data_IF_567786097505
#
_entry.id   IF_567786097505
#
_cell.length_a   1.000
_cell.length_b   1.000
_cell.length_c   1.000
_cell.angle_alpha   90.00
_cell.angle_beta   90.00
_cell.angle_gamma   90.00
#
_symmetry.space_group_name_H-M   'P 1'
#
loop_
_entity.id
_entity.type
_entity.pdbx_description
1 polymer ?
#
# COMPACT_ATOMS: atom_id res chain seq x y z
N UNK A 1 -16.93 27.66 5.83
CA UNK A 1 -16.74 28.61 6.59
C UNK A 1 -17.42 28.49 7.76
N UNK A 2 -19.12 29.10 7.49
CA UNK A 2 -19.91 29.45 8.42
C UNK A 2 -20.36 28.18 9.55
N UNK A 3 -19.89 27.02 9.26
CA UNK A 3 -20.07 25.93 10.63
C UNK A 3 -18.92 25.86 11.23
N UNK A 4 -17.58 26.14 10.88
CA UNK A 4 -16.32 25.47 11.52
C UNK A 4 -16.29 26.63 12.69
N UNK A 5 -15.53 25.53 13.66
CA UNK A 5 -15.00 26.12 15.04
C UNK A 5 -13.28 27.03 14.80
N UNK A 6 -13.54 27.98 15.92
CA UNK A 6 -12.54 29.13 15.92
C UNK A 6 -11.69 28.29 15.59
N UNK A 7 -10.26 28.78 14.79
CA UNK A 7 -9.10 28.25 14.80
C UNK A 7 -8.22 28.21 16.00
N UNK A 8 -7.78 27.49 16.48
CA UNK A 8 -6.78 28.07 17.82
C UNK A 8 -5.27 27.79 17.41
N UNK A 9 -4.78 29.19 17.10
CA UNK A 9 -2.91 28.72 16.80
C UNK A 9 -2.43 29.20 17.95
N UNK A 10 -1.55 28.39 18.21
CA UNK A 10 -0.37 28.24 18.96
C UNK A 10 0.56 28.64 18.73
N UNK A 11 1.35 29.89 19.45
CA UNK A 11 2.62 30.28 18.85
C UNK A 11 3.84 29.55 19.77
N UNK A 12 4.90 29.91 18.99
CA UNK A 12 6.53 28.69 19.53
C UNK A 12 6.29 29.11 20.89
N UNK A 13 5.80 29.80 21.70
CA UNK A 13 5.66 30.60 23.24
C UNK A 13 4.68 29.64 24.24
N UNK A 14 3.51 28.92 23.58
CA UNK A 14 2.86 28.15 24.18
C UNK A 14 1.70 28.80 23.92
N UNK A 15 1.44 30.38 23.58
CA UNK A 15 -0.20 31.07 23.92
C UNK A 15 -0.32 30.77 23.00
N UNK A 16 -1.62 30.66 23.40
CA UNK A 16 -2.71 29.90 21.97
C UNK A 16 -4.17 30.96 22.00
N UNK A 17 -3.80 31.54 20.69
CA UNK A 17 -4.92 32.65 20.59
C UNK A 17 -6.01 31.85 19.52
N UNK A 18 -7.24 32.40 19.85
CA UNK A 18 -8.14 31.55 18.92
C UNK A 18 -8.68 33.26 17.80
N UNK A 19 -8.47 32.42 16.47
CA UNK A 19 -8.58 33.57 15.39
C UNK A 19 -10.19 33.08 14.13
N UNK A 20 -10.61 33.87 13.65
CA UNK A 20 -12.07 33.81 13.19
C UNK A 20 -12.95 33.61 14.23
N UNK A 21 -14.22 33.38 13.41
CA UNK A 21 -15.81 33.62 13.77
C UNK A 21 -15.94 32.26 13.74
N UNK A 22 -16.56 31.63 15.35
CA UNK A 22 -17.24 30.64 15.79
C UNK A 22 -18.76 30.22 14.91
N UNK A 23 -18.76 29.45 13.79
CA UNK A 23 -19.56 29.42 12.93
C UNK A 23 -20.87 28.89 13.64
N UNK A 24 -21.86 28.52 13.25
CA UNK A 24 -23.40 27.83 13.64
C UNK A 24 -23.40 26.41 13.83
N UNK A 25 -22.24 25.76 13.35
CA UNK A 25 -22.15 24.00 13.51
C UNK A 25 -23.51 23.61 12.41
N UNK A 26 -22.92 22.20 11.67
CA UNK A 26 -23.79 21.57 11.21
C UNK A 26 -23.93 19.85 12.33
N UNK A 27 -25.02 19.40 12.22
CA UNK A 27 -25.76 18.71 12.46
C UNK A 27 -24.85 17.35 11.61
N UNK A 28 -23.90 17.02 11.79
CA UNK A 28 -22.94 16.28 10.76
C UNK A 28 -22.34 15.34 11.71
N UNK A 29 -21.21 14.56 12.09
CA UNK A 29 -20.46 13.93 12.81
C UNK A 29 -18.87 14.10 11.92
N UNK A 30 -19.17 14.29 10.62
CA UNK A 30 -17.55 14.98 9.52
C UNK A 30 -18.39 15.47 8.49
N UNK A 31 -17.93 16.32 7.94
CA UNK A 31 -17.90 17.20 6.65
C UNK A 31 -16.75 16.93 5.80
N UNK A 32 -17.42 16.20 4.98
CA UNK A 32 -16.74 16.28 2.93
C UNK A 32 -17.01 17.33 2.35
N UNK A 33 -15.72 18.31 2.23
CA UNK A 33 -15.93 19.25 1.34
C UNK A 33 -15.47 18.67 -0.08
N UNK A 34 -15.80 19.10 -1.04
CA UNK A 34 -15.33 18.45 -2.38
C UNK A 34 -15.47 19.28 -3.33
N UNK A 35 -13.74 19.17 -4.47
CA UNK A 35 -13.57 19.93 -5.33
C UNK A 35 -13.37 19.97 -6.54
N UNK A 36 -12.85 20.40 -7.47
CA UNK A 36 -12.22 19.74 -8.83
C UNK A 36 -11.78 20.76 -9.44
N UNK A 37 -10.38 21.85 -8.99
CA UNK A 37 -9.20 22.85 -9.30
C UNK A 37 -8.14 22.14 -9.45
N UNK A 38 -7.32 22.28 -10.65
CA UNK A 38 -6.06 22.11 -11.27
C UNK A 38 -5.22 22.74 -9.92
N UNK A 39 -4.18 22.11 -9.05
CA UNK A 39 -3.68 22.63 -8.62
C UNK A 39 -1.98 22.16 -8.19
N UNK A 40 -0.87 23.05 -8.16
CA UNK A 40 0.30 22.17 -7.67
C UNK A 40 0.53 20.80 -7.29
N UNK A 41 -0.38 20.61 -6.67
CA UNK A 41 -0.44 19.04 -5.45
C UNK A 41 -0.83 18.20 -6.72
N UNK A 42 -0.87 18.39 -8.05
CA UNK A 42 -1.28 17.55 -9.21
C UNK A 42 -0.10 17.69 -10.49
N UNK A 43 0.97 18.42 -9.83
CA UNK A 43 1.53 18.11 -10.63
C UNK A 43 2.52 17.32 -10.99
N UNK A 44 2.43 16.39 -9.82
CA UNK A 44 3.51 14.50 -10.11
C UNK A 44 2.28 14.13 -11.47
N UNK A 45 2.75 13.83 -12.27
CA UNK A 45 1.82 13.18 -13.64
C UNK A 45 0.70 12.46 -13.06
N UNK A 46 0.77 11.57 -12.02
CA UNK A 46 0.29 10.08 -12.03
C UNK A 46 -0.60 10.64 -10.64
N UNK A 47 -0.93 11.92 -10.07
CA UNK A 47 -1.96 12.11 -9.00
C UNK A 47 -3.13 12.54 -9.38
N UNK A 48 -4.31 11.64 -9.04
CA UNK A 48 -5.16 11.71 -9.95
C UNK A 48 -6.53 12.07 -8.18
N UNK A 49 -6.24 12.02 -7.55
CA UNK A 49 -6.42 12.62 -6.40
C UNK A 49 -5.66 12.91 -4.77
N UNK A 50 -6.33 13.62 -4.25
CA UNK A 50 -5.58 14.35 -2.54
C UNK A 50 -6.76 14.87 -1.75
N UNK A 51 -6.51 13.94 -0.38
CA UNK A 51 -7.50 14.49 0.51
C UNK A 51 -6.42 15.17 1.52
N UNK A 52 -7.18 15.98 2.42
CA UNK A 52 -6.52 16.62 3.78
C UNK A 52 -7.29 16.54 5.09
N UNK A 53 -7.18 16.53 6.31
CA UNK A 53 -8.17 16.68 7.29
C UNK A 53 -7.88 17.78 7.74
N UNK A 54 -8.79 19.22 7.90
CA UNK A 54 -8.88 20.67 7.86
C UNK A 54 -9.43 20.93 9.40
N UNK A 55 -10.06 19.65 10.41
CA UNK A 55 -10.41 20.40 11.85
C UNK A 55 -10.44 18.76 12.37
N UNK A 56 -9.87 18.59 13.34
CA UNK A 56 -10.07 17.84 14.66
C UNK A 56 -10.98 18.67 15.85
N UNK A 57 -11.68 17.46 16.26
CA UNK A 57 -12.79 17.64 17.14
C UNK A 57 -11.97 17.53 18.74
N UNK A 58 -12.49 18.74 19.32
CA UNK A 58 -11.80 19.28 20.86
C UNK A 58 -10.72 18.40 21.81
N UNK A 59 -11.98 17.42 22.23
CA UNK A 59 -11.94 16.24 23.43
C UNK A 59 -11.19 14.68 23.07
N UNK A 60 -11.47 14.17 21.63
CA UNK A 60 -11.22 12.96 21.28
C UNK A 60 -9.93 13.35 20.11
N UNK A 61 -9.63 14.68 19.61
CA UNK A 61 -9.07 14.75 18.30
C UNK A 61 -9.71 13.42 17.26
N UNK A 62 -10.65 13.38 16.98
CA UNK A 62 -11.35 12.97 15.73
C UNK A 62 -10.89 13.64 14.75
N UNK A 63 -10.84 13.35 13.41
CA UNK A 63 -11.14 13.98 11.93
C UNK A 63 -12.84 14.58 11.98
N UNK A 64 -13.07 15.95 11.48
CA UNK A 64 -14.24 16.13 11.44
C UNK A 64 -14.61 17.08 10.53
N UNK A 65 -13.60 18.07 9.62
CA UNK A 65 -13.77 18.29 7.86
C UNK A 65 -12.78 17.71 6.97
N UNK A 66 -13.00 17.60 5.49
CA UNK A 66 -12.11 17.24 4.94
C UNK A 66 -12.17 18.17 3.39
N UNK A 67 -11.34 17.52 2.55
CA UNK A 67 -11.50 17.94 1.09
C UNK A 67 -11.35 16.81 0.07
N UNK A 68 -12.04 16.42 -0.71
CA UNK A 68 -12.25 15.16 -1.36
C UNK A 68 -12.06 15.56 -3.21
N UNK A 69 -12.10 14.39 -4.45
CA UNK A 69 -11.96 14.18 -5.33
C UNK A 69 -12.34 12.14 -5.97
N UNK A 70 -13.16 12.18 -6.72
CA UNK A 70 -13.18 10.64 -7.53
C UNK A 70 -13.55 9.51 -7.29
N UNK A 71 -14.54 8.35 -7.40
CA UNK A 71 -15.28 7.03 -6.59
C UNK A 71 -14.04 5.73 -5.98
N UNK A 72 -12.88 5.94 -6.82
CA UNK A 72 -12.04 5.04 -6.12
C UNK A 72 -10.97 5.48 -5.04
N UNK A 73 -11.10 6.53 -5.86
CA UNK A 73 -9.60 6.87 -4.70
C UNK A 73 -9.89 7.83 -3.84
N UNK A 74 -11.29 8.26 -4.03
CA UNK A 74 -11.97 9.02 -2.74
C UNK A 74 -12.17 7.64 -1.73
N UNK A 75 -11.77 6.83 -1.71
CA UNK A 75 -12.21 5.94 -0.36
C UNK A 75 -10.66 6.23 0.72
N UNK A 76 -9.90 5.75 -0.60
CA UNK A 76 -8.38 5.86 -0.14
C UNK A 76 -7.82 6.88 0.59
N UNK A 77 -8.52 8.40 -0.29
CA UNK A 77 -8.89 9.85 0.16
C UNK A 77 -9.43 10.07 1.33
N UNK A 78 -10.44 9.66 1.72
CA UNK A 78 -11.00 9.51 2.72
C UNK A 78 -10.31 8.98 4.21
N UNK A 79 -9.92 7.72 3.92
CA UNK A 79 -9.09 6.94 4.79
C UNK A 79 -8.11 7.90 5.43
N UNK A 80 -7.06 8.64 4.52
CA UNK A 80 -6.43 9.88 4.74
C UNK A 80 -6.72 10.46 6.10
N UNK A 81 -7.90 11.18 5.75
CA UNK A 81 -8.51 12.02 6.63
C UNK A 81 -8.92 11.61 7.63
N UNK A 82 -9.55 10.28 7.46
CA UNK A 82 -10.74 9.34 8.93
C UNK A 82 -9.11 9.25 9.81
N UNK A 83 -8.08 8.09 9.46
CA UNK A 83 -6.99 8.32 10.28
C UNK A 83 -5.76 7.55 10.08
N UNK A 84 -5.58 7.60 8.47
CA UNK A 84 -4.15 7.28 8.28
C UNK A 84 -3.92 8.27 7.59
N UNK A 85 -2.81 9.13 8.70
CA UNK A 85 -2.12 10.35 8.23
C UNK A 85 -0.60 10.11 9.33
N UNK A 86 0.29 10.58 8.94
CA UNK A 86 1.65 10.52 9.76
C UNK A 86 1.07 11.51 10.86
N UNK A 87 0.35 12.86 10.11
CA UNK A 87 0.24 14.01 11.50
C UNK A 87 -1.14 13.06 12.34
N UNK A 88 -1.65 12.35 11.93
CA UNK A 88 -3.02 11.64 12.67
C UNK A 88 -2.09 11.27 13.97
N UNK A 89 -0.95 10.16 13.63
CA UNK A 89 -0.71 9.16 14.86
C UNK A 89 -0.16 9.60 16.12
N UNK A 90 0.57 10.37 16.03
CA UNK A 90 0.36 10.98 17.67
C UNK A 90 -0.41 11.52 18.20
N UNK A 91 -1.98 11.69 17.92
CA UNK A 91 -3.15 11.79 18.19
C UNK A 91 -3.96 10.84 18.70
N UNK A 92 -3.83 9.31 18.44
CA UNK A 92 -4.44 8.10 18.74
C UNK A 92 -4.62 8.19 20.28
N UNK A 93 -5.64 7.63 20.40
CA UNK A 93 -5.88 7.13 21.77
C UNK A 93 -6.16 5.41 21.98
N UNK A 94 -6.24 4.86 23.53
CA UNK A 94 -6.23 3.49 23.45
C UNK A 94 -8.14 3.52 23.96
N UNK A 95 -8.47 1.98 23.97
CA UNK A 95 -9.74 2.02 24.22
C UNK A 95 -10.45 2.36 25.19
N UNK A 96 -9.75 2.93 26.60
CA UNK A 96 -10.07 3.84 27.41
C UNK A 96 -10.31 4.99 27.34
N UNK A 97 -9.94 5.92 26.25
CA UNK A 97 -10.12 7.15 25.78
C UNK A 97 -8.53 7.90 26.32
N UNK A 98 -7.39 7.41 26.83
CA UNK A 98 -6.23 7.73 27.19
C UNK A 98 -5.48 8.10 25.76
N UNK A 99 -4.73 8.73 25.75
CA UNK A 99 -3.80 9.18 24.58
C UNK A 99 -2.33 8.18 24.60
N UNK A 100 -1.92 7.46 23.49
CA UNK A 100 -0.46 6.81 23.36
C UNK A 100 -0.03 7.91 23.58
N UNK A 101 -0.21 9.09 23.17
CA UNK A 101 1.39 9.98 23.03
C UNK A 101 1.09 11.10 24.10
N UNK A 102 2.22 11.73 25.09
CA UNK A 102 1.66 12.48 25.98
C UNK A 102 1.62 13.41 25.60
N UNK A 103 0.77 14.27 26.45
CA UNK A 103 -0.21 15.67 25.40
C UNK A 103 0.59 16.62 26.60
N UNK A 104 1.19 17.51 26.18
CA UNK A 104 1.16 19.42 26.63
C UNK A 104 0.57 19.60 27.80
N UNK A 105 0.20 19.93 28.95
CA UNK A 105 -0.57 20.02 29.78
C UNK A 105 -1.42 21.49 29.55
N UNK A 106 -0.45 22.63 28.86
CA UNK A 106 -1.12 23.84 28.52
C UNK A 106 -1.93 23.69 27.48
N UNK A 107 -1.77 22.76 26.25
CA UNK A 107 -1.94 23.17 24.81
C UNK A 107 -2.95 21.35 25.03
N UNK A 108 -2.85 20.73 25.95
CA UNK A 108 -3.35 19.42 25.53
C UNK A 108 -3.09 18.62 23.99
N UNK A 109 -2.14 19.21 23.56
CA UNK A 109 -1.66 18.72 22.08
C UNK A 109 -0.37 17.74 22.42
N UNK A 110 0.05 16.91 21.09
CA UNK A 110 1.07 16.15 21.30
C UNK A 110 2.51 17.08 21.87
N UNK A 111 3.37 16.14 23.01
CA UNK A 111 4.51 17.05 23.17
C UNK A 111 5.26 17.26 22.21
N UNK A 112 5.31 16.64 21.64
CA UNK A 112 6.59 16.35 20.75
C UNK A 112 6.03 17.01 19.33
N UNK A 113 7.24 17.63 18.88
CA UNK A 113 6.54 18.48 17.08
C UNK A 113 8.00 18.56 16.13
N UNK A 114 8.06 17.75 15.22
CA UNK A 114 9.13 17.33 14.65
C UNK A 114 9.25 19.04 13.10
N UNK A 115 9.70 19.94 13.66
CA UNK A 115 9.74 20.88 12.60
C UNK A 115 9.93 20.52 11.24
N UNK A 116 10.74 19.40 11.07
CA UNK A 116 11.15 19.43 9.92
C UNK A 116 9.81 18.68 8.59
N UNK A 117 9.55 17.69 9.78
CA UNK A 117 8.48 17.24 9.21
C UNK A 117 6.84 17.65 8.65
N UNK A 118 6.66 18.74 9.84
CA UNK A 118 5.63 19.85 10.21
C UNK A 118 4.68 18.32 10.75
N UNK A 119 4.72 17.68 11.94
CA UNK A 119 3.95 17.02 12.08
C UNK A 119 4.28 16.39 13.68
N UNK A 120 3.22 16.01 14.65
CA UNK A 120 3.59 15.54 15.95
C UNK A 120 4.90 14.26 15.63
N UNK A 121 4.75 13.93 16.72
CA UNK A 121 5.87 12.85 16.88
C UNK A 121 5.01 11.79 17.97
N UNK A 122 4.87 10.86 17.36
CA UNK A 122 4.02 9.60 18.31
C UNK A 122 4.94 9.09 18.77
N UNK A 123 4.03 8.21 20.10
CA UNK A 123 4.95 7.53 20.80
C UNK A 123 5.36 5.72 20.40
N UNK A 124 6.40 4.94 21.13
CA UNK A 124 6.46 4.41 20.92
C UNK A 124 5.59 3.12 20.84
N UNK A 125 4.44 3.27 21.26
CA UNK A 125 3.10 2.60 21.40
C UNK A 125 2.53 2.03 19.91
N UNK A 126 2.57 3.70 19.36
CA UNK A 126 1.94 3.82 17.93
C UNK A 126 3.21 3.54 16.79
N UNK A 127 4.23 4.05 16.83
CA UNK A 127 5.17 3.65 16.00
C UNK A 127 6.43 3.48 16.16
N UNK A 128 7.13 2.23 15.98
CA UNK A 128 8.06 2.01 15.75
C UNK A 128 9.10 1.63 14.87
N UNK A 129 10.51 1.96 15.12
CA UNK A 129 11.57 1.55 14.30
C UNK A 129 11.78 0.50 14.75
N UNK A 130 12.11 -0.91 13.79
CA UNK A 130 12.33 -1.94 13.44
C UNK A 130 13.87 -2.32 12.55
N UNK A 131 14.96 -3.20 13.39
CA UNK A 131 15.88 -3.37 12.61
C UNK A 131 16.46 -4.48 12.33
N UNK A 132 16.39 -4.75 11.03
CA UNK A 132 16.04 -6.23 10.15
C UNK A 132 17.68 -6.20 9.80
N UNK A 133 18.73 -7.11 10.49
CA UNK A 133 20.16 -7.04 10.68
C UNK A 133 20.89 -7.98 9.61
N UNK A 134 19.67 -8.57 8.79
CA UNK A 134 20.49 -9.81 8.12
C UNK A 134 19.65 -9.41 6.64
N UNK A 135 19.40 -8.27 5.97
CA UNK A 135 18.61 -8.05 4.94
C UNK A 135 19.63 -8.29 3.59
N UNK A 136 19.22 -9.08 3.08
CA UNK A 136 19.83 -9.66 1.87
C UNK A 136 19.42 -9.03 0.23
N UNK A 137 20.82 -8.56 0.00
CA UNK A 137 20.66 -7.70 -1.42
C UNK A 137 21.79 -8.18 -2.35
N UNK A 138 22.15 -8.07 -3.77
CA UNK A 138 22.84 -8.41 -4.77
C UNK A 138 24.11 -8.88 -3.81
N UNK A 139 24.76 -7.25 -3.40
CA UNK A 139 25.41 -6.92 -3.25
C UNK A 139 25.60 -7.46 -1.55
N UNK A 140 25.38 -7.93 -0.75
CA UNK A 140 25.61 -8.65 0.23
C UNK A 140 24.37 -8.48 1.42
N UNK A 141 24.76 -8.23 2.62
CA UNK A 141 23.88 -8.02 3.30
C UNK A 141 23.52 -7.12 4.41
N UNK A 142 22.79 -6.10 4.13
CA UNK A 142 22.15 -4.82 5.21
C UNK A 142 22.12 -4.82 6.05
N UNK A 143 21.67 -3.72 7.27
CA UNK A 143 20.54 -3.82 7.95
C UNK A 143 19.87 -2.58 7.45
N UNK A 144 18.04 -3.35 7.62
CA UNK A 144 17.37 -2.18 7.03
C UNK A 144 16.17 -1.76 8.29
N UNK A 145 15.80 -0.25 8.09
CA UNK A 145 15.27 0.08 9.02
C UNK A 145 14.19 0.07 8.76
N UNK A 146 13.17 -0.25 9.22
CA UNK A 146 11.15 -0.27 9.01
C UNK A 146 11.18 0.29 9.85
N UNK A 147 9.76 1.30 9.75
CA UNK A 147 8.80 2.30 10.44
C UNK A 147 7.76 0.99 10.47
N UNK A 148 7.32 0.52 11.97
CA UNK A 148 6.34 -0.10 11.64
C UNK A 148 4.92 0.94 12.72
N UNK A 149 4.02 0.63 12.50
CA UNK A 149 2.51 0.82 13.38
C UNK A 149 2.00 -0.06 14.56
N UNK A 150 2.54 -0.30 15.51
CA UNK A 150 2.63 -1.32 16.36
C UNK A 150 1.51 -1.53 17.84
N UNK A 151 0.46 -1.02 17.29
CA UNK A 151 -0.92 -0.28 17.95
C UNK A 151 -1.65 -1.88 17.71
N UNK A 152 -2.23 -1.99 18.78
CA UNK A 152 -2.95 -3.70 19.54
C UNK A 152 -3.62 -4.77 18.68
N UNK A 153 -4.53 -3.91 18.16
CA UNK A 153 -5.33 -4.53 17.30
C UNK A 153 -4.60 -4.77 15.50
N UNK A 154 -4.13 -3.83 15.18
CA UNK A 154 -3.21 -3.60 14.01
C UNK A 154 -2.11 -4.65 14.30
N UNK A 155 -1.15 -5.04 14.93
CA UNK A 155 0.06 -6.22 15.53
C UNK A 155 -0.91 -7.02 15.22
N UNK A 156 -2.07 -7.48 16.16
CA UNK A 156 -3.04 -8.55 16.13
C UNK A 156 -3.31 -9.58 14.66
N UNK A 157 -3.84 -8.25 13.59
CA UNK A 157 -4.21 -8.56 12.38
C UNK A 157 -3.07 -8.94 11.02
N UNK A 158 -1.95 -8.58 11.52
CA UNK A 158 -0.87 -8.69 10.89
C UNK A 158 -0.01 -9.96 10.81
N UNK A 159 -0.71 -10.20 12.41
CA UNK A 159 0.37 -11.43 13.06
C UNK A 159 -0.68 -12.93 12.69
N UNK A 160 -1.82 -12.83 12.42
CA UNK A 160 -2.77 -13.87 11.94
C UNK A 160 -2.66 -13.78 10.63
N UNK A 161 -2.78 -12.54 9.56
CA UNK A 161 -2.97 -12.52 8.52
C UNK A 161 -1.19 -13.42 7.63
N UNK A 162 -0.63 -12.83 8.29
CA UNK A 162 0.73 -13.74 7.54
C UNK A 162 0.88 -14.75 8.68
N UNK A 163 0.21 -14.81 9.20
CA UNK A 163 0.65 -16.47 10.39
C UNK A 163 2.14 -16.37 11.14
N UNK A 164 2.26 -15.03 11.85
CA UNK A 164 3.75 -14.88 12.37
C UNK A 164 3.68 -14.19 13.58
N UNK A 165 3.72 -14.97 14.97
CA UNK A 165 3.11 -14.81 15.90
C UNK A 165 4.14 -13.66 16.52
N UNK A 166 5.46 -13.68 15.96
CA UNK A 166 6.64 -12.88 16.46
C UNK A 166 6.35 -11.34 15.60
N UNK A 167 5.65 -11.32 14.88
CA UNK A 167 5.78 -9.95 14.31
C UNK A 167 5.24 -8.91 15.26
N UNK A 168 6.35 -7.59 14.79
CA UNK A 168 5.74 -6.51 15.33
C UNK A 168 5.03 -5.28 15.33
N UNK A 169 4.81 -5.31 13.74
CA UNK A 169 3.55 -4.18 13.45
C UNK A 169 2.99 -4.32 12.00
N UNK A 170 2.68 -3.53 11.85
CA UNK A 170 2.55 -3.29 10.13
C UNK A 170 3.39 -2.40 9.61
N UNK A 171 4.13 -2.85 8.74
CA UNK A 171 5.68 -1.88 7.92
C UNK A 171 4.56 -0.84 7.33
N UNK A 172 5.22 0.35 7.71
CA UNK A 172 4.92 1.78 6.53
C UNK A 172 5.77 1.86 5.25
N UNK A 173 5.06 2.84 4.42
CA UNK A 173 5.87 2.87 3.15
C UNK A 173 6.77 3.78 3.30
N UNK A 174 8.24 3.04 2.42
CA UNK A 174 9.32 4.13 3.17
C UNK A 174 9.80 4.46 2.13
N UNK A 175 9.52 4.55 0.90
CA UNK A 175 9.76 5.08 -0.24
C UNK A 175 8.60 6.03 -0.85
N UNK A 176 9.00 6.44 -1.95
CA UNK A 176 8.29 7.99 -2.71
C UNK A 176 8.49 9.00 -1.94
N UNK A 177 7.65 10.08 -2.22
CA UNK A 177 7.37 11.22 -1.66
C UNK A 177 7.38 11.85 -0.13
N UNK A 178 7.50 13.18 0.40
CA UNK A 178 6.95 13.26 1.65
C UNK A 178 5.40 12.81 1.85
N UNK A 179 5.01 12.90 0.67
CA UNK A 179 3.12 12.32 0.94
C UNK A 179 3.23 11.04 0.34
N UNK A 180 3.74 10.33 0.71
CA UNK A 180 3.67 8.69 0.14
C UNK A 180 4.21 8.17 1.45
N UNK A 181 5.70 8.19 1.79
CA UNK A 181 6.29 7.61 3.12
C UNK A 181 5.56 7.55 4.72
N UNK A 182 5.37 6.50 5.41
CA UNK A 182 4.76 6.93 6.68
C UNK A 182 3.28 7.05 6.62
N UNK A 183 2.72 6.87 5.46
CA UNK A 183 1.06 7.63 5.74
C UNK A 183 0.57 6.64 4.57
N UNK A 184 1.08 5.18 4.00
CA UNK A 184 1.13 4.29 3.11
C UNK A 184 0.94 2.82 4.00
N UNK A 185 0.72 1.93 3.74
CA UNK A 185 1.03 0.58 4.11
C UNK A 185 1.94 -0.26 3.66
N UNK A 186 3.31 -0.53 3.53
CA UNK A 186 4.26 -1.34 2.60
C UNK A 186 3.52 -2.13 1.63
N UNK A 187 3.59 -1.35 0.32
CA UNK A 187 2.97 -2.17 -0.79
C UNK A 187 3.91 -3.66 -0.81
N UNK A 188 5.10 -3.80 -0.88
CA UNK A 188 5.63 -5.23 -1.13
C UNK A 188 4.92 -6.29 -0.08
N UNK A 189 4.29 -5.38 1.18
CA UNK A 189 3.55 -6.55 1.87
C UNK A 189 1.72 -6.31 2.21
N UNK A 190 1.44 -5.39 1.34
CA UNK A 190 0.19 -5.56 1.54
C UNK A 190 -0.19 -4.77 0.02
N UNK A 191 0.12 -5.39 -0.66
CA UNK A 191 -0.11 -5.27 -2.10
C UNK A 191 -1.06 -4.50 -2.55
N UNK A 192 -2.90 -5.46 -2.46
CA UNK A 192 -4.06 -5.10 -2.88
C UNK A 192 -4.58 -4.32 -2.17
N UNK A 193 -4.21 -4.05 -0.79
CA UNK A 193 -4.30 -2.91 0.35
C UNK A 193 -4.93 -1.81 0.00
N UNK A 194 -6.01 -1.45 0.09
CA UNK A 194 -6.83 0.41 -0.86
C UNK A 194 -5.46 1.15 -0.41
N UNK A 195 -5.06 1.25 1.08
CA UNK A 195 -3.96 2.15 1.59
C UNK A 195 -2.72 2.18 1.17
N UNK A 196 -2.29 1.01 0.42
CA UNK A 196 -0.95 0.90 -0.63
C UNK A 196 -0.58 2.37 -1.56
N UNK A 197 0.56 3.01 -1.25
CA UNK A 197 1.08 4.34 -1.91
C UNK A 197 0.67 4.63 -3.74
N UNK A 198 -0.12 3.34 -3.93
CA UNK A 198 0.01 3.77 -5.87
C UNK A 198 -1.40 2.74 -5.76
N UNK A 199 -2.06 3.09 -6.82
CA UNK A 199 -3.57 2.25 -7.37
C UNK A 199 -3.16 0.83 -8.03
N UNK A 200 -3.61 -0.38 -7.31
CA UNK A 200 -3.83 -1.46 -7.44
C UNK A 200 -5.07 -1.51 -8.29
N UNK A 201 -5.31 -2.71 -9.05
CA UNK A 201 -6.81 -3.66 -9.60
C UNK A 201 -6.63 -4.61 -8.33
N UNK A 202 -7.85 -4.34 -7.94
CA UNK A 202 -8.67 -5.57 -6.95
C UNK A 202 -7.99 -4.65 -5.43
N UNK A 203 -7.69 -3.12 -5.44
CA UNK A 203 -7.56 -2.52 -3.88
C UNK A 203 -8.64 -3.06 -2.95
N UNK A 204 -8.51 -3.69 -1.94
CA UNK A 204 -10.04 -3.76 -1.01
C UNK A 204 -9.64 -2.95 0.36
N UNK A 205 -10.27 -2.72 1.08
CA UNK A 205 -10.66 -2.00 2.23
C UNK A 205 -10.76 -3.41 3.52
N UNK A 206 -9.38 -3.42 3.96
CA UNK A 206 -8.76 -4.91 4.86
C UNK A 206 -9.09 -5.04 5.98
N UNK A 207 -9.01 -5.89 7.11
CA UNK A 207 -9.23 -6.17 8.11
C UNK A 207 -8.05 -5.47 8.48
N UNK A 208 -6.84 -5.21 8.21
CA UNK A 208 -5.63 -3.86 8.44
C UNK A 208 -6.23 -2.71 8.94
N UNK A 209 -6.78 -2.29 7.44
CA UNK A 209 -7.20 -0.85 8.10
C UNK A 209 -8.19 -0.57 8.57
N UNK A 210 -9.20 -1.50 8.72
CA UNK A 210 -10.50 -1.61 9.61
C UNK A 210 -9.40 -1.68 11.15
N UNK A 211 -8.60 -2.46 11.49
CA UNK A 211 -8.14 -2.31 13.02
C UNK A 211 -7.19 -1.21 12.91
N UNK A 212 -6.90 -0.16 12.18
CA UNK A 212 -6.23 0.67 12.05
C UNK A 212 -7.41 2.09 12.92
N UNK A 213 -8.46 1.95 12.32
CA UNK A 213 -9.62 2.91 12.69
C UNK A 213 -10.28 2.33 13.82
N UNK A 214 -10.14 1.46 14.22
CA UNK A 214 -10.27 1.18 15.83
C UNK A 214 -9.33 1.65 16.84
N UNK A 215 -8.09 1.19 16.45
CA UNK A 215 -7.09 1.22 17.04
C UNK A 215 -6.54 2.92 17.14
N UNK A 216 -7.17 3.84 16.73
CA UNK A 216 -7.13 5.39 16.58
C UNK A 216 -7.48 5.97 18.25
N UNK A 217 -9.12 4.63 18.50
CA UNK A 217 -9.73 5.39 19.60
C UNK A 217 -10.87 6.11 19.48
N UNK A 218 -11.60 6.67 17.93
CA UNK A 218 -12.40 7.10 17.27
C UNK A 218 -13.35 7.09 16.65
N UNK A 219 -13.25 5.60 16.29
CA UNK A 219 -14.51 4.60 15.25
C UNK A 219 -14.75 3.39 16.34
N UNK A 220 -16.13 2.74 16.34
CA UNK A 220 -16.27 1.18 16.31
C UNK A 220 -16.50 0.47 15.29
N UNK A 221 -16.02 -0.31 14.85
CA UNK A 221 -15.11 -0.64 13.73
C UNK A 221 -16.53 -2.09 13.56
N UNK A 222 -16.85 -2.52 12.25
CA UNK A 222 -17.66 -3.75 11.98
C UNK A 222 -16.68 -4.44 11.36
N UNK A 223 -15.89 -5.37 11.41
CA UNK A 223 -15.18 -5.96 10.71
C UNK A 223 -15.97 -6.97 9.45
N UNK A 224 -17.15 -6.97 9.78
CA UNK A 224 -18.08 -8.20 8.86
C UNK A 224 -17.83 -6.84 7.10
N UNK A 225 -17.24 -5.42 7.08
CA UNK A 225 -17.37 -5.10 6.17
C UNK A 225 -15.88 -5.29 5.37
N UNK A 226 -15.33 -5.59 6.14
CA UNK A 226 -13.55 -6.00 5.93
C UNK A 226 -13.76 -7.26 4.79
N UNK A 227 -12.80 -6.99 3.54
CA UNK A 227 -12.31 -7.67 2.61
C UNK A 227 -11.20 -8.42 2.84
N UNK A 228 -11.22 -9.94 2.83
CA UNK A 228 -10.20 -10.66 2.31
C UNK A 228 -9.21 -9.79 1.92
N UNK A 229 -7.77 -9.82 2.59
CA UNK A 229 -6.74 -9.55 1.88
C UNK A 229 -5.58 -10.98 1.63
N UNK A 230 -5.76 -11.26 0.29
CA UNK A 230 -4.73 -12.54 -0.27
C UNK A 230 -3.32 -12.95 -0.20
N UNK A 231 -2.64 -11.21 -0.54
CA UNK A 231 -1.79 -11.23 -0.41
C UNK A 231 -0.85 -10.73 1.08
N UNK A 232 0.13 -12.39 0.52
CA UNK A 232 0.71 -12.58 1.96
C UNK A 232 0.21 -13.45 2.30
N UNK A 233 -0.97 -14.01 3.06
CA UNK A 233 -1.28 -14.56 3.63
C UNK A 233 -1.34 -15.99 3.97
N UNK A 234 -0.76 -16.21 5.22
CA UNK A 234 -0.40 -17.70 5.94
C UNK A 234 1.46 -17.37 4.96
N UNK A 235 1.97 -16.66 4.72
CA UNK A 235 3.33 -16.74 4.47
C UNK A 235 4.01 -17.20 5.29
N UNK A 236 4.23 -16.89 6.65
CA UNK A 236 4.95 -16.82 7.43
C UNK A 236 5.55 -15.75 7.89
N UNK A 237 6.55 -15.95 9.02
CA UNK A 237 8.04 -15.06 9.68
C UNK A 237 8.84 -14.44 8.25
N UNK A 238 9.26 -15.66 7.74
CA UNK A 238 10.27 -15.40 6.45
C UNK A 238 9.93 -14.73 5.23
N UNK A 239 8.73 -14.52 5.15
CA UNK A 239 7.98 -13.53 4.14
C UNK A 239 7.94 -12.30 4.36
N UNK A 240 7.55 -12.21 5.94
CA UNK A 240 7.08 -10.90 6.13
C UNK A 240 8.74 -10.06 6.66
N UNK A 241 9.39 -10.47 7.51
CA UNK A 241 10.69 -10.07 7.75
C UNK A 241 11.91 -10.30 7.12
N UNK A 242 11.54 -10.40 6.02
CA UNK A 242 12.97 -10.56 5.08
C UNK A 242 12.86 -10.05 3.87
N UNK A 243 13.81 -9.39 3.01
CA UNK A 243 13.25 -9.25 1.41
C UNK A 243 13.01 -10.22 0.55
N UNK A 244 12.31 -9.32 -0.64
CA UNK A 244 12.22 -10.55 -1.62
C UNK A 244 13.26 -11.40 -1.85
N UNK A 245 14.63 -10.80 -1.74
CA UNK A 245 15.21 -12.05 -2.47
C UNK A 245 15.52 -12.69 -1.72
N UNK A 246 15.87 -12.93 -0.69
CA UNK A 246 15.64 -14.25 0.39
C UNK A 246 15.09 -14.67 0.55
N UNK A 247 13.47 -14.63 0.04
CA UNK A 247 12.29 -15.41 -0.18
C UNK A 247 12.45 -16.06 -1.34
N UNK A 248 12.58 -15.37 -2.37
CA UNK A 248 12.98 -15.93 -3.87
C UNK A 248 13.81 -16.86 -3.63
N UNK A 249 14.98 -16.87 -3.48
CA UNK A 249 16.11 -17.46 -3.42
C UNK A 249 15.70 -18.78 -2.63
N UNK A 250 15.05 -18.78 -1.65
CA UNK A 250 14.63 -19.55 -0.45
C UNK A 250 13.79 -20.67 -1.25
N UNK A 251 12.64 -20.29 -2.08
CA UNK A 251 11.71 -20.92 -2.60
C UNK A 251 12.01 -21.51 -3.93
N UNK A 252 13.33 -21.27 -4.12
CA UNK A 252 14.24 -21.62 -6.08
C UNK A 252 14.77 -22.40 -4.96
N UNK A 253 15.81 -22.65 -4.09
CA UNK A 253 16.61 -23.92 -3.65
C UNK A 253 15.75 -24.97 -3.70
N UNK A 254 14.19 -24.88 -3.27
CA UNK A 254 13.69 -25.58 -2.91
C UNK A 254 12.59 -26.18 -4.14
N UNK A 255 12.76 -25.96 -5.08
CA UNK A 255 12.37 -25.65 -6.39
C UNK A 255 10.67 -25.21 -5.92
N UNK A 256 10.38 -24.36 -5.13
CA UNK A 256 8.98 -24.15 -5.00
C UNK A 256 8.62 -22.84 -5.89
N UNK A 257 7.08 -22.54 -6.12
CA UNK A 257 6.74 -21.64 -6.64
C UNK A 257 7.24 -19.82 -5.58
N UNK A 258 8.03 -19.02 -6.23
CA UNK A 258 8.29 -18.17 -5.33
C UNK A 258 6.76 -16.81 -5.20
N UNK A 259 5.53 -17.19 -4.99
CA UNK A 259 4.58 -16.91 -4.85
C UNK A 259 4.37 -15.94 -3.33
N UNK A 260 4.29 -14.87 -3.21
CA UNK A 260 4.05 -13.98 -4.75
C UNK A 260 4.69 -12.99 -5.71
N UNK A 261 5.88 -13.21 -5.39
CA UNK A 261 7.01 -12.53 -6.16
C UNK A 261 7.28 -13.86 -7.38
N UNK A 262 8.03 -13.26 -8.71
CA UNK A 262 8.24 -14.15 -9.77
C UNK A 262 9.29 -13.58 -10.32
N UNK A 263 9.71 -14.40 -11.08
CA UNK A 263 11.22 -14.27 -11.62
C UNK A 263 10.66 -15.14 -13.05
N UNK A 264 11.09 -13.77 -13.97
CA UNK A 264 10.46 -14.70 -15.44
C UNK A 264 12.14 -14.03 -16.43
N UNK A 265 12.22 -14.75 -17.37
CA UNK A 265 13.39 -13.97 -18.61
C UNK A 265 13.31 -12.75 -19.23
N UNK A 266 13.97 -12.02 -18.55
CA UNK A 266 13.17 -10.63 -19.81
C UNK A 266 13.48 -10.44 -20.85
N UNK A 267 14.75 -11.17 -21.64
CA UNK A 267 14.77 -11.69 -22.92
C UNK A 267 14.19 -12.39 -23.95
N UNK A 268 13.19 -12.86 -23.05
CA UNK A 268 11.87 -13.87 -23.99
C UNK A 268 10.90 -13.18 -24.72
N UNK A 269 11.37 -13.48 -26.03
CA UNK A 269 10.50 -12.55 -27.06
C UNK A 269 8.55 -13.27 -26.89
N UNK A 270 8.69 -13.92 -26.00
CA UNK A 270 7.33 -14.31 -25.55
C UNK A 270 6.93 -14.04 -24.21
N UNK A 271 6.03 -13.26 -23.75
CA UNK A 271 5.61 -12.62 -22.99
C UNK A 271 5.19 -13.84 -21.71
N UNK A 272 5.37 -14.02 -20.73
CA UNK A 272 5.21 -15.21 -19.86
C UNK A 272 3.87 -15.15 -19.66
N UNK A 273 2.49 -15.43 -19.71
CA UNK A 273 1.58 -15.16 -18.89
C UNK A 273 1.31 -16.45 -18.15
N UNK A 274 0.68 -16.74 -17.12
CA UNK A 274 0.52 -17.48 -15.98
C UNK A 274 -0.76 -17.16 -15.45
N UNK A 275 -1.20 -17.95 -14.50
CA UNK A 275 -2.62 -17.82 -13.97
C UNK A 275 -2.35 -17.17 -12.69
N UNK A 276 -2.89 -16.39 -12.11
CA UNK A 276 -2.79 -15.69 -10.72
C UNK A 276 -3.22 -16.79 -9.59
N UNK A 277 -2.42 -17.38 -8.28
CA UNK A 277 -2.59 -17.85 -7.11
C UNK A 277 -4.22 -18.78 -7.26
N UNK A 278 -5.18 -17.22 -7.18
CA UNK A 278 -6.80 -18.03 -7.51
C UNK A 278 -7.45 -18.69 -8.65
N UNK A 279 -6.73 -18.90 -9.67
CA UNK A 279 -7.12 -19.32 -10.56
C UNK A 279 -7.92 -18.55 -11.72
N UNK A 280 -8.46 -16.98 -11.41
CA UNK A 280 -9.48 -16.07 -11.54
C UNK A 280 -9.08 -15.08 -12.50
N UNK A 281 -8.10 -14.74 -13.06
CA UNK A 281 -6.84 -13.95 -13.69
C UNK A 281 -5.96 -14.50 -14.61
N UNK A 282 -5.56 -13.86 -15.47
CA UNK A 282 -4.22 -13.93 -16.02
C UNK A 282 -3.19 -13.48 -15.48
N UNK A 283 -1.99 -13.13 -15.10
CA UNK A 283 -1.10 -12.69 -14.75
C UNK A 283 -0.12 -12.56 -15.50
N UNK A 284 1.06 -11.72 -15.40
CA UNK A 284 2.49 -11.27 -16.05
C UNK A 284 3.29 -11.16 -14.76
N UNK A 285 4.25 -11.78 -14.78
CA UNK A 285 5.90 -10.66 -14.06
C UNK A 285 5.63 -9.30 -14.39
N UNK A 286 5.85 -8.75 -13.33
CA UNK A 286 6.07 -7.12 -13.57
C UNK A 286 7.46 -7.08 -13.72
N UNK A 287 8.83 -7.89 -14.06
CA UNK A 287 10.05 -7.58 -14.36
C UNK A 287 10.34 -6.60 -15.26
N UNK A 288 11.20 -5.59 -15.34
CA UNK A 288 11.43 -4.81 -16.11
C UNK A 288 12.73 -4.12 -16.23
N UNK A 289 13.56 -4.21 -17.39
CA UNK A 289 14.75 -3.14 -17.15
C UNK A 289 14.54 -1.59 -17.05
N UNK A 290 15.55 -1.04 -16.52
CA UNK A 290 15.54 0.04 -16.25
C UNK A 290 16.64 0.92 -17.03
N UNK A 291 16.70 2.13 -17.03
CA UNK A 291 17.95 2.75 -18.13
C UNK A 291 19.16 2.92 -17.75
N UNK A 292 19.10 2.81 -16.24
CA UNK A 292 20.22 3.05 -14.85
C UNK A 292 20.09 1.72 -14.20
N UNK A 293 21.09 1.41 -13.56
CA UNK A 293 20.93 0.19 -11.97
C UNK A 293 20.22 1.20 -11.05
N UNK A 294 19.41 0.15 -10.92
CA UNK A 294 17.96 0.62 -9.80
C UNK A 294 18.68 0.34 -8.51
N UNK A 295 18.64 1.49 -7.33
CA UNK A 295 19.70 1.53 -5.51
C UNK A 295 19.66 0.07 -5.35
N UNK A 296 21.16 -0.21 -5.13
CA UNK A 296 21.62 -1.15 -4.37
C UNK A 296 21.09 -2.19 -3.58
N UNK A 297 20.17 -1.22 -2.49
CA UNK A 297 19.46 -2.28 -1.35
C UNK A 297 17.76 -2.86 -2.21
N UNK A 298 18.01 -2.46 -3.26
CA UNK A 298 16.52 -3.27 -4.35
C UNK A 298 17.11 -4.38 -4.98
N UNK A 299 18.14 -4.18 -5.66
CA UNK A 299 18.89 -5.24 -5.94
C UNK A 299 18.93 -6.59 -5.52
N UNK A 300 17.87 -7.71 -6.38
CA UNK A 300 17.54 -8.77 -6.01
C UNK A 300 18.96 -10.21 -6.34
N UNK A 301 18.63 -9.74 -8.09
CA UNK A 301 19.06 -10.70 -8.70
C UNK A 301 20.83 -11.23 -8.73
N UNK A 302 20.85 -12.46 -8.61
CA UNK A 302 22.39 -12.63 -8.49
C UNK A 302 22.86 -12.94 -10.07
N UNK A 303 21.70 -13.74 -10.40
CA UNK A 303 21.73 -13.86 -12.00
C UNK A 303 20.13 -14.22 -12.98
N UNK A 304 20.46 -13.79 -14.28
CA UNK A 304 19.36 -13.80 -14.49
C UNK A 304 19.24 -14.47 -16.07
N UNK A 305 17.99 -15.14 -16.50
CA UNK A 305 18.31 -16.01 -17.65
C UNK A 305 18.37 -15.12 -18.54
N UNK A 306 19.61 -15.89 -19.56
CA UNK A 306 19.72 -15.12 -21.22
C UNK A 306 20.44 -13.60 -20.73
N UNK A 307 20.98 -12.97 -20.06
CA UNK A 307 21.88 -11.98 -19.10
C UNK A 307 22.74 -12.81 -18.49
N UNK A 308 24.16 -12.36 -19.30
CA UNK A 308 25.15 -12.61 -19.15
C UNK A 308 26.16 -11.42 -18.47
N UNK A 309 26.01 -9.98 -18.70
CA UNK A 309 26.51 -8.86 -18.24
C UNK A 309 25.79 -8.48 -17.05
N UNK A 310 26.78 -8.22 -15.91
CA UNK A 310 26.58 -8.65 -14.44
C UNK A 310 25.93 -6.76 -14.20
N UNK A 311 26.44 -5.88 -14.96
CA UNK A 311 26.25 -4.40 -14.99
C UNK A 311 24.71 -4.39 -15.97
N UNK A 312 24.26 -4.97 -15.94
CA UNK A 312 22.87 -5.47 -17.04
C UNK A 312 22.08 -5.75 -15.97
N UNK A 313 22.30 -6.79 -14.89
CA UNK A 313 21.54 -7.63 -14.13
C UNK A 313 21.15 -6.65 -13.29
N UNK A 314 21.92 -5.01 -12.32
CA UNK A 314 21.83 -4.15 -11.81
C UNK A 314 20.40 -3.47 -11.98
N UNK A 315 20.04 -3.86 -13.60
CA UNK A 315 19.11 -2.39 -14.34
C UNK A 315 17.84 -3.42 -14.01
N UNK A 316 17.25 -4.25 -13.48
CA UNK A 316 16.27 -5.44 -13.29
C UNK A 316 15.49 -5.20 -12.10
N UNK A 317 14.35 -5.11 -11.99
CA UNK A 317 13.50 -4.73 -11.34
C UNK A 317 12.15 -5.00 -11.57
N UNK A 318 11.09 -5.58 -10.25
CA UNK A 318 9.67 -5.12 -10.68
C UNK A 318 9.71 -3.66 -10.95
N UNK A 319 8.84 -3.41 -11.61
CA UNK A 319 7.78 -2.29 -12.24
C UNK A 319 7.58 -0.97 -11.26
N UNK A 320 6.87 -1.63 -10.32
CA UNK A 320 6.31 -0.87 -9.27
C UNK A 320 7.39 -0.84 -7.90
N UNK A 321 7.83 0.53 -8.08
CA UNK A 321 9.38 0.86 -7.34
C UNK A 321 8.53 0.63 -5.40
N UNK A 322 7.65 0.97 -5.04
CA UNK A 322 7.14 1.02 -4.53
C UNK A 322 6.81 0.27 -3.18
N UNK A 323 7.06 -1.26 -3.85
CA UNK A 323 6.86 -2.62 -3.88
C UNK A 323 8.76 -2.84 -3.49
N UNK A 324 9.13 -2.15 -2.99
CA UNK A 324 10.72 -2.58 -2.91
C UNK A 324 11.53 -2.60 -4.35
N UNK A 325 10.81 -2.37 -5.80
CA UNK A 325 11.64 -3.20 -6.44
C UNK A 325 11.39 -4.67 -6.63
N UNK A 326 10.84 -5.38 -5.96
CA UNK A 326 10.44 -6.60 -5.96
C UNK A 326 9.26 -7.13 -6.76
N UNK A 327 9.68 -7.88 -8.10
CA UNK A 327 9.20 -8.15 -9.35
C UNK A 327 7.98 -9.22 -8.78
N UNK A 328 6.95 -9.15 -8.87
CA UNK A 328 5.31 -10.04 -8.62
C UNK A 328 4.60 -10.49 -9.45
N UNK A 329 3.71 -10.99 -10.24
CA UNK A 329 2.91 -11.31 -11.39
C UNK A 329 1.66 -10.56 -10.71
N UNK A 330 1.37 -9.21 -12.13
CA UNK A 330 0.51 -8.71 -12.26
C UNK A 330 -0.53 -8.94 -13.11
N UNK A 331 -2.19 -8.29 -12.33
CA UNK A 331 -3.00 -8.30 -13.51
C UNK A 331 -2.75 -7.12 -15.05
N UNK A 332 -3.39 -8.30 -16.00
CA UNK A 332 -3.13 -7.90 -17.36
C UNK A 332 -4.28 -7.11 -18.22
N UNK A 333 -3.80 -5.33 -18.32
CA UNK A 333 -4.46 -5.02 -19.11
C UNK A 333 -4.51 -5.09 -20.78
N UNK A 334 -5.34 -5.29 -21.46
CA UNK A 334 -4.84 -5.59 -23.20
C UNK A 334 -5.00 -4.01 -23.55
N UNK A 335 -3.81 -3.18 -24.07
CA UNK A 335 -4.07 -1.49 -24.79
C UNK A 335 -5.15 -1.69 -26.05
N UNK A 336 -4.75 -2.59 -26.46
CA UNK A 336 -5.63 -2.58 -27.58
C UNK A 336 -7.31 -2.52 -27.63
N UNK A 337 -7.77 -2.76 -26.44
CA UNK A 337 -9.00 -3.48 -26.51
C UNK A 337 -9.80 -2.95 -24.93
N UNK A 338 -8.88 -2.56 -23.79
CA UNK A 338 -8.68 -1.78 -22.84
C UNK A 338 -9.17 -3.19 -21.86
N UNK A 339 -9.68 -4.26 -22.24
CA UNK A 339 -10.00 -5.53 -21.66
C UNK A 339 -8.81 -5.98 -20.41
N UNK A 340 -9.31 -5.96 -19.38
CA UNK A 340 -9.28 -7.14 -18.33
C UNK A 340 -8.90 -8.83 -17.78
N UNK A 341 -8.02 -8.96 -17.24
CA UNK A 341 -7.21 -10.53 -17.76
C UNK A 341 -8.16 -11.76 -16.72
N UNK A 342 -9.37 -10.68 -16.02
CA UNK A 342 -10.18 -11.61 -15.32
C UNK A 342 -11.09 -12.70 -15.76
N UNK A 343 -10.85 -14.04 -15.29
CA UNK A 343 -11.81 -15.13 -16.42
C UNK A 343 -13.63 -14.83 -16.08
N UNK A 344 -14.01 -14.37 -14.72
CA UNK A 344 -15.54 -14.12 -14.26
C UNK A 344 -15.93 -13.25 -15.15
N UNK A 345 -15.20 -12.34 -15.68
CA UNK A 345 -15.79 -11.19 -15.93
C UNK A 345 -16.35 -11.35 -17.84
N UNK A 346 -17.36 -11.83 -17.98
CA UNK A 346 -17.82 -11.95 -19.47
C UNK A 346 -17.39 -10.63 -20.31
N UNK A 347 -17.61 -9.28 -19.73
CA UNK A 347 -16.90 -8.11 -20.69
C UNK A 347 -15.60 -7.92 -20.84
N UNK A 348 -14.82 -9.00 -20.46
CA UNK A 348 -13.69 -9.59 -20.99
C UNK A 348 -13.28 -10.93 -22.23
N UNK A 349 -14.56 -10.87 -22.84
CA UNK A 349 -14.34 -12.27 -24.13
C UNK A 349 -14.07 -11.40 -24.92
N UNK A 350 -12.77 -12.23 -25.93
CA UNK A 350 -12.17 -11.38 -26.63
C UNK A 350 -13.04 -12.08 -28.11
N UNK A 351 -13.03 -10.84 -29.17
CA UNK A 351 -13.79 -11.10 -30.21
C UNK A 351 -13.41 -12.85 -30.64
N UNK A 352 -14.17 -13.30 -31.74
CA UNK A 352 -14.05 -14.52 -31.92
C UNK A 352 -13.16 -14.59 -33.22
N UNK A 353 -12.65 -13.09 -33.45
CA UNK A 353 -11.28 -13.56 -35.19
C UNK A 353 -10.07 -13.07 -34.00
N UNK A 354 -10.14 -12.99 -32.72
CA UNK A 354 -8.84 -12.25 -32.18
C UNK A 354 -8.88 -13.46 -30.77
N UNK A 355 -10.09 -14.62 -30.75
CA UNK A 355 -10.03 -15.54 -29.67
C UNK A 355 -9.04 -17.10 -29.90
N UNK A 356 -8.00 -16.66 -30.55
CA UNK A 356 -6.73 -17.69 -31.08
C UNK A 356 -6.91 -18.49 -29.84
N UNK A 357 -6.86 -18.53 -28.69
CA UNK A 357 -6.34 -19.81 -27.57
C UNK A 357 -8.18 -20.38 -27.17
N UNK A 358 -8.87 -19.96 -27.58
CA UNK A 358 -10.61 -20.47 -27.59
C UNK A 358 -10.58 -20.22 -26.14
N UNK A 359 -10.56 -18.90 -25.21
CA UNK A 359 -10.84 -18.17 -24.38
C UNK A 359 -12.29 -18.34 -24.21
N UNK A 360 -12.62 -18.59 -22.48
CA UNK A 360 -13.92 -18.30 -22.35
C UNK A 360 -13.98 -18.01 -21.45
N UNK A 361 -14.93 -16.59 -21.42
CA UNK A 361 -15.41 -15.44 -19.91
C UNK A 361 -16.68 -15.58 -19.51
N UNK A 362 -17.00 -16.16 -18.42
CA UNK A 362 -18.03 -16.17 -17.74
C UNK A 362 -17.86 -16.30 -16.00
N UNK A 363 -18.73 -16.14 -15.26
CA UNK A 363 -18.75 -16.02 -13.95
C UNK A 363 -17.94 -17.42 -13.65
N UNK A 364 -18.17 -18.45 -14.12
CA UNK A 364 -17.60 -20.30 -13.57
C UNK A 364 -16.30 -20.28 -14.19
N UNK A 365 -15.84 -19.04 -15.43
CA UNK A 365 -14.43 -19.33 -15.79
C UNK A 365 -12.84 -19.29 -14.69
N UNK A 366 -12.40 -20.13 -15.12
CA UNK A 366 -10.76 -20.05 -14.26
C UNK A 366 -9.71 -20.17 -15.79
N UNK A 367 -8.45 -19.83 -14.81
CA UNK A 367 -7.46 -19.90 -15.51
C UNK A 367 -6.48 -20.63 -15.43
N UNK A 368 -6.22 -21.38 -16.18
CA UNK A 368 -5.46 -22.43 -16.94
C UNK A 368 -4.21 -22.78 -17.21
N UNK A 369 -3.03 -22.74 -16.30
CA UNK A 369 -1.81 -22.70 -16.78
C UNK A 369 -1.46 -24.35 -18.19
N UNK A 370 -1.17 -23.74 -18.94
CA UNK A 370 -0.71 -24.55 -20.30
C UNK A 370 0.58 -25.45 -19.98
N UNK A 371 0.57 -27.02 -20.06
CA UNK A 371 2.03 -28.30 -19.39
C UNK A 371 3.08 -27.61 -20.55
N UNK A 372 2.83 -27.39 -21.92
CA UNK A 372 3.35 -26.85 -23.36
C UNK A 372 3.40 -25.69 -23.36
N UNK A 373 4.21 -25.49 -24.35
CA UNK A 373 4.21 -24.03 -24.75
C UNK A 373 3.67 -24.27 -26.64
N UNK A 374 2.11 -23.55 -26.68
CA UNK A 374 1.14 -23.78 -28.05
C UNK A 374 2.02 -23.30 -29.42
N UNK A 375 2.40 -23.98 -30.29
CA UNK A 375 2.68 -23.28 -31.52
C UNK A 375 1.39 -23.14 -32.05
N UNK A 376 0.81 -21.78 -32.61
CA UNK A 376 -0.08 -21.82 -33.63
C UNK A 376 0.88 -21.69 -35.07
N UNK A 377 0.17 -22.83 -35.90
CA UNK A 377 0.20 -23.18 -37.21
C UNK A 377 -0.52 -22.10 -38.24
N UNK A 378 -0.24 -21.20 -38.83
CA UNK A 378 -0.89 -20.00 -39.76
C UNK A 378 -0.91 -20.58 -40.83
N UNK A 379 -1.71 -21.39 -41.41
CA UNK A 379 -1.99 -21.78 -42.74
C UNK A 379 -2.15 -20.47 -43.61
N UNK A 380 -1.07 -20.32 -44.30
CA UNK A 380 -0.50 -19.05 -45.29
C UNK A 380 -1.38 -19.20 -46.52
#
# INVERSE_FOLDING_TARGET
>A
DEHLHQCHVCTKDKKCERIGSKGGGVDAEFILYVSAIETNQCEPVDTLATASYCQLESNQDRPIADFDRLVSTIKHEILHTLVFSSGLFAFFRDSNGDPFTERDPATRWPKMYDEKLQVYTPSDKVLQQIVRKNWKTRSGTIEKITTMLVTPKVKAIVREHFGCPTLEGAELENQGSVGTALTHWEKRLFEHEIMTGSYTQESVISNLTLALLEDSGWYDVSYDFGKPLLWGRNLGCDFVKTGCKEWIDSKLEKKENPYPFCISSPKSNHSKHTCAYTHDKVVMCNLVEYADPIPAEYQIFDSLPNITDQNEIARFGGHVMLADYCPYNQELTYKNTNRASRCYRSENQPPSRENYALEKFSSGSKCFDHGSIWEQYIDQ
#
